data_IF_241088444470
#
_entry.id   IF_241088444470
#
_cell.length_a   1.000
_cell.length_b   1.000
_cell.length_c   1.000
_cell.angle_alpha   90.00
_cell.angle_beta   90.00
_cell.angle_gamma   90.00
#
_symmetry.space_group_name_H-M   'P 1'
#
loop_
_entity.id
_entity.type
_entity.pdbx_description
1 polymer ?
#
# COMPACT_ATOMS: atom_id res chain seq x y z
N UNK A 1 2.47 8.40 -21.97
CA UNK A 1 2.74 7.74 -20.95
C UNK A 1 3.20 6.70 -20.78
N UNK A 2 4.48 6.39 -20.33
CA UNK A 2 5.34 4.80 -20.19
C UNK A 2 3.98 3.76 -19.40
N UNK A 3 3.36 3.25 -19.91
CA UNK A 3 2.92 1.91 -18.79
C UNK A 3 4.11 0.85 -18.27
N UNK A 4 3.86 1.06 -17.06
CA UNK A 4 5.02 -0.22 -16.48
C UNK A 4 4.02 -1.34 -16.19
N UNK A 5 4.59 -2.77 -16.20
CA UNK A 5 4.35 -4.02 -15.89
C UNK A 5 4.61 -3.94 -14.60
N UNK A 6 3.85 -4.55 -13.28
CA UNK A 6 3.49 -4.24 -11.88
C UNK A 6 3.16 -5.56 -11.80
N UNK A 7 3.51 -6.29 -10.49
CA UNK A 7 2.74 -7.18 -9.86
C UNK A 7 0.94 -6.98 -9.89
N UNK A 8 0.41 -8.19 -8.96
CA UNK A 8 -0.83 -7.97 -8.50
C UNK A 8 -0.84 -6.79 -6.74
N UNK A 9 0.18 -7.25 -6.26
CA UNK A 9 0.11 -6.33 -5.00
C UNK A 9 0.76 -4.97 -4.91
N UNK A 10 1.61 -4.59 -6.03
CA UNK A 10 2.04 -3.08 -6.29
C UNK A 10 0.95 -2.46 -6.90
N UNK A 11 -0.43 -3.23 -7.84
CA UNK A 11 -1.35 -2.71 -8.28
C UNK A 11 -2.48 -2.41 -7.42
N UNK A 12 -2.50 -3.03 -6.53
CA UNK A 12 -3.02 -3.02 -5.30
C UNK A 12 -2.40 -1.91 -4.16
N UNK A 13 -1.37 -1.87 -4.08
CA UNK A 13 -0.98 -0.55 -3.30
C UNK A 13 -1.17 0.55 -3.93
N UNK A 14 -0.94 0.34 -5.64
CA UNK A 14 -0.70 1.55 -6.66
C UNK A 14 -2.58 2.07 -6.29
N UNK A 15 -3.67 1.24 -6.24
CA UNK A 15 -5.62 1.63 -6.31
C UNK A 15 -5.58 2.03 -5.08
N UNK A 16 -5.09 1.73 -3.89
CA UNK A 16 -4.97 2.07 -2.12
C UNK A 16 -4.75 3.65 -1.77
N UNK A 17 -3.39 4.00 -2.63
CA UNK A 17 -2.80 5.23 -2.55
C UNK A 17 -3.61 6.48 -3.22
N UNK A 18 -4.19 6.00 -4.38
CA UNK A 18 -5.08 6.69 -5.39
C UNK A 18 -6.70 6.80 -4.97
N UNK A 19 -6.88 5.62 -4.18
CA UNK A 19 -8.42 5.64 -3.17
C UNK A 19 -8.52 7.04 -1.98
N UNK A 20 -6.72 6.69 -1.66
CA UNK A 20 -6.95 7.78 -0.64
C UNK A 20 -6.34 9.19 -0.90
N UNK A 21 -5.99 9.60 -2.01
CA UNK A 21 -6.09 10.56 -2.35
C UNK A 21 -7.25 11.46 -3.07
N UNK A 22 -8.27 10.44 -3.39
CA UNK A 22 -9.67 10.59 -4.10
C UNK A 22 -10.49 10.90 -2.56
N UNK A 23 -10.08 9.92 -1.63
CA UNK A 23 -11.23 10.40 -0.28
C UNK A 23 -11.05 11.88 0.07
N UNK A 24 -12.43 11.92 0.15
CA UNK A 24 -13.04 13.82 0.50
C UNK A 24 -13.67 13.59 2.09
N UNK A 25 -13.06 14.66 2.96
CA UNK A 25 -12.53 15.51 2.77
C UNK A 25 -11.02 15.62 3.15
N UNK A 26 -10.53 15.16 3.43
CA UNK A 26 -8.52 14.68 4.28
C UNK A 26 -8.52 13.62 3.96
N UNK A 27 -8.61 12.55 3.24
CA UNK A 27 -7.77 11.24 2.74
C UNK A 27 -8.32 10.69 4.40
N UNK A 28 -9.01 9.30 4.01
CA UNK A 28 -9.59 8.54 4.67
C UNK A 28 -8.24 7.86 5.37
N UNK A 29 -8.23 8.02 7.46
CA UNK A 29 -7.22 7.33 7.76
C UNK A 29 -7.14 5.72 7.66
N UNK A 30 -8.09 5.32 7.41
CA UNK A 30 -8.20 4.02 7.20
C UNK A 30 -7.26 3.51 6.23
N UNK A 31 -7.70 4.38 5.34
CA UNK A 31 -7.07 3.96 3.49
C UNK A 31 -5.59 4.27 3.84
N UNK A 32 -5.18 5.63 4.60
CA UNK A 32 -3.77 5.43 4.76
C UNK A 32 -3.15 4.59 5.57
N UNK A 33 -3.64 4.19 6.74
CA UNK A 33 -3.22 2.93 7.13
C UNK A 33 -3.29 1.52 6.29
N UNK A 34 -4.21 1.32 5.56
CA UNK A 34 -4.60 0.37 4.11
C UNK A 34 -3.45 0.10 3.80
N UNK A 35 -2.92 1.17 3.10
CA UNK A 35 -1.74 1.77 2.13
C UNK A 35 -0.32 1.28 2.75
N UNK A 36 -0.37 1.79 4.13
CA UNK A 36 1.08 1.68 4.59
C UNK A 36 1.53 -0.01 5.18
N UNK A 37 0.26 -0.61 5.61
CA UNK A 37 0.19 -2.34 5.39
C UNK A 37 0.67 -2.97 4.44
N UNK A 38 0.02 -2.53 3.36
CA UNK A 38 0.22 -3.28 2.10
C UNK A 38 2.07 -3.01 1.48
N UNK A 39 2.41 -1.65 1.83
CA UNK A 39 3.72 -1.31 1.74
C UNK A 39 4.85 -2.04 2.79
N UNK A 40 4.94 -2.46 4.05
CA UNK A 40 4.75 -2.89 4.68
C UNK A 40 5.15 -4.69 4.81
N UNK A 41 4.11 -4.81 4.39
CA UNK A 41 4.22 -6.42 4.04
C UNK A 41 4.75 -6.90 2.71
N UNK A 42 4.88 -6.08 1.43
CA UNK A 42 5.97 -6.02 0.62
C UNK A 42 7.37 -5.59 0.74
N UNK A 43 7.62 -4.62 1.81
CA UNK A 43 9.14 -4.68 2.10
C UNK A 43 9.71 -5.62 3.47
N UNK A 44 8.76 -6.09 4.33
CA UNK A 44 9.17 -7.14 5.64
C UNK A 44 10.14 -8.23 5.25
N UNK A 45 10.82 -8.31 6.04
CA UNK A 45 11.73 -9.38 5.81
C UNK A 45 11.28 -10.76 6.40
N UNK A 46 11.64 -12.13 5.61
CA UNK A 46 11.09 -13.37 6.53
C UNK A 46 11.18 -13.18 8.21
N UNK A 47 12.80 -12.41 8.27
CA UNK A 47 12.89 -12.77 9.87
C UNK A 47 12.40 -12.19 10.73
N UNK A 48 11.32 -10.86 10.62
CA UNK A 48 10.88 -9.94 11.66
C UNK A 48 9.67 -10.46 12.48
N UNK A 49 9.31 -11.63 11.81
CA UNK A 49 8.41 -12.64 12.65
C UNK A 49 9.13 -13.72 13.70
N UNK A 50 10.18 -13.56 14.41
CA UNK A 50 10.83 -14.34 15.11
C UNK A 50 11.41 -14.48 16.15
N UNK A 51 10.89 -13.06 16.83
CA UNK A 51 11.73 -12.37 17.70
C UNK A 51 10.55 -12.13 18.42
N UNK A 52 9.10 -12.04 19.10
CA UNK A 52 8.65 -11.82 20.12
C UNK A 52 7.41 -12.37 20.19
#
# INVERSE_FOLDING_TARGET
MKKILVSDKEEELIAAIRNYKKSFPRGNPQLLWYAQQLFDEMIEPPEYYTKY
#
